data_IF_431873429608
#
_entry.id   IF_431873429608
#
_cell.length_a   1.000
_cell.length_b   1.000
_cell.length_c   1.000
_cell.angle_alpha   90.00
_cell.angle_beta   90.00
_cell.angle_gamma   90.00
#
_symmetry.space_group_name_H-M   'P 1'
#
loop_
_entity.id
_entity.type
_entity.pdbx_description
1 polymer ?
#
# COMPACT_ATOMS: atom_id res chain seq x y z
N UNK A 1 16.44 76.43 0.28
CA UNK A 1 15.46 77.82 1.04
C UNK A 1 14.43 77.47 1.95
N UNK A 2 14.96 77.71 3.54
CA UNK A 2 13.81 77.81 4.45
C UNK A 2 13.08 76.93 4.87
N UNK A 3 13.24 76.08 6.26
CA UNK A 3 13.00 76.19 7.65
C UNK A 3 11.60 77.03 7.71
N UNK A 4 10.91 76.37 8.43
CA UNK A 4 9.71 76.94 9.28
C UNK A 4 9.09 76.28 10.43
N UNK A 5 9.43 76.16 11.53
CA UNK A 5 9.61 75.54 12.96
C UNK A 5 8.40 75.72 13.41
N UNK A 6 7.61 75.07 14.18
CA UNK A 6 6.37 75.27 14.79
C UNK A 6 6.00 74.77 16.34
N UNK A 7 5.78 75.43 17.48
CA UNK A 7 5.85 75.49 18.59
C UNK A 7 5.24 74.37 19.20
N UNK A 8 5.50 73.64 20.19
CA UNK A 8 5.04 72.82 21.22
C UNK A 8 3.53 73.31 22.50
N UNK A 9 2.43 72.77 22.32
CA UNK A 9 1.74 73.44 23.11
C UNK A 9 1.87 71.94 24.06
N UNK A 10 1.98 72.60 25.42
CA UNK A 10 2.38 72.08 26.19
C UNK A 10 0.43 71.67 27.21
N UNK A 11 -0.25 70.83 27.21
CA UNK A 11 -1.08 70.46 28.01
C UNK A 11 -1.13 70.24 29.44
N UNK A 12 -1.97 70.42 30.72
CA UNK A 12 -1.64 70.28 32.20
C UNK A 12 -2.22 68.71 31.96
N UNK A 13 -1.26 67.98 33.57
CA UNK A 13 -1.38 66.27 33.81
C UNK A 13 -2.37 66.93 34.57
N UNK A 14 -3.68 65.97 34.77
CA UNK A 14 -4.73 66.11 35.87
C UNK A 14 -4.30 64.80 36.58
N UNK A 15 -3.97 64.74 37.81
CA UNK A 15 -3.64 63.70 38.92
C UNK A 15 -4.92 63.02 39.06
N UNK A 16 -5.48 62.22 38.83
CA UNK A 16 -6.46 60.90 39.52
C UNK A 16 -6.09 60.43 40.58
N UNK A 17 -6.78 60.94 42.09
CA UNK A 17 -6.03 60.13 43.56
C UNK A 17 -6.61 59.15 42.82
N UNK A 18 -6.14 57.70 42.51
CA UNK A 18 -7.17 56.38 42.78
C UNK A 18 -7.03 56.37 44.57
N UNK A 19 -8.36 56.31 44.47
CA UNK A 19 -9.02 55.56 46.18
C UNK A 19 -9.20 53.74 46.07
N UNK A 20 -8.48 53.60 46.68
CA UNK A 20 -7.70 52.02 47.14
C UNK A 20 -9.24 51.15 47.21
N UNK A 21 -10.41 52.15 47.62
CA UNK A 21 -11.10 50.73 48.36
C UNK A 21 -11.83 50.29 46.90
N UNK A 22 -11.67 50.37 45.76
CA UNK A 22 -12.35 50.10 44.16
C UNK A 22 -11.50 49.26 43.62
N UNK A 23 -10.39 49.01 44.07
CA UNK A 23 -9.37 47.78 43.26
C UNK A 23 -9.67 46.61 44.14
N UNK A 24 -10.41 46.53 45.53
CA UNK A 24 -10.45 45.35 46.05
C UNK A 24 -11.86 44.41 45.25
N UNK A 25 -12.80 45.24 45.68
CA UNK A 25 -13.78 44.58 44.66
C UNK A 25 -13.75 44.16 43.46
N UNK A 26 -13.30 45.19 42.65
CA UNK A 26 -12.69 44.03 40.95
C UNK A 26 -11.87 43.01 41.19
N UNK A 27 -11.07 43.06 42.18
CA UNK A 27 -10.49 41.40 41.63
C UNK A 27 -11.16 40.39 42.22
N UNK A 28 -11.80 40.60 43.19
CA UNK A 28 -12.73 39.58 43.70
C UNK A 28 -13.94 39.43 42.68
N UNK A 29 -14.17 40.26 42.00
CA UNK A 29 -15.17 39.80 40.74
C UNK A 29 -14.64 38.78 40.28
N UNK A 30 -13.32 39.30 39.91
CA UNK A 30 -12.60 38.51 38.49
C UNK A 30 -12.50 37.22 39.41
N UNK A 31 -11.94 37.26 40.10
CA UNK A 31 -11.51 35.64 40.84
C UNK A 31 -12.75 35.11 40.79
N UNK A 32 -13.83 35.25 41.43
CA UNK A 32 -15.39 34.85 41.34
C UNK A 32 -15.69 34.22 39.49
N UNK A 33 -15.73 35.40 38.94
CA UNK A 33 -16.10 34.91 37.24
C UNK A 33 -15.08 34.14 37.05
N UNK A 34 -13.73 33.82 37.10
CA UNK A 34 -12.81 32.44 36.64
C UNK A 34 -13.20 31.50 37.05
N UNK A 35 -13.83 31.45 39.04
CA UNK A 35 -13.59 30.18 39.42
C UNK A 35 -15.12 29.21 38.84
N UNK A 36 -16.42 30.59 38.58
CA UNK A 36 -17.38 29.99 37.22
C UNK A 36 -17.33 29.29 36.41
N UNK A 37 -15.96 30.03 35.71
CA UNK A 37 -15.47 29.31 33.97
C UNK A 37 -15.09 28.34 34.21
N UNK A 38 -14.19 28.14 35.01
CA UNK A 38 -13.85 26.86 35.40
C UNK A 38 -14.49 25.70 35.91
N UNK A 39 -15.31 25.96 36.27
CA UNK A 39 -16.40 24.94 36.50
C UNK A 39 -17.10 24.50 35.70
N UNK A 40 -17.77 25.45 35.09
CA UNK A 40 -18.91 25.11 33.98
C UNK A 40 -17.65 24.38 32.75
N UNK A 41 -16.48 24.64 32.85
CA UNK A 41 -15.55 23.98 31.66
C UNK A 41 -15.13 22.70 32.32
N UNK A 42 -15.02 22.25 33.54
CA UNK A 42 -14.96 21.01 34.06
C UNK A 42 -16.34 20.30 34.32
N UNK A 43 -17.42 21.21 34.08
CA UNK A 43 -18.52 19.91 34.18
C UNK A 43 -18.84 19.53 32.65
N UNK A 44 -18.74 20.60 31.85
CA UNK A 44 -19.07 20.07 30.76
C UNK A 44 -18.28 19.11 30.01
N UNK A 45 -16.84 18.89 30.73
CA UNK A 45 -15.79 18.19 30.32
C UNK A 45 -16.25 16.82 30.65
N UNK A 46 -16.85 16.23 31.86
CA UNK A 46 -17.09 15.32 32.49
C UNK A 46 -18.41 15.10 32.31
N UNK A 47 -19.41 15.86 31.62
CA UNK A 47 -20.90 15.31 30.87
C UNK A 47 -20.19 14.82 29.52
N UNK A 48 -19.55 15.07 29.28
CA UNK A 48 -18.51 15.26 27.31
C UNK A 48 -18.10 13.85 27.84
N UNK A 49 -17.18 13.13 28.77
CA UNK A 49 -16.85 12.00 28.33
C UNK A 49 -17.68 10.58 29.44
N UNK A 50 -18.90 11.54 29.99
CA UNK A 50 -20.01 10.26 30.49
C UNK A 50 -20.68 10.05 28.98
N UNK A 51 -21.16 10.96 28.31
CA UNK A 51 -21.95 10.47 27.33
C UNK A 51 -21.06 9.87 25.55
N UNK A 52 -19.62 9.99 25.81
CA UNK A 52 -18.74 9.23 24.81
C UNK A 52 -18.32 8.08 25.58
N UNK A 53 -19.02 7.47 26.70
CA UNK A 53 -18.73 6.22 27.42
C UNK A 53 -20.17 5.33 27.68
N UNK A 54 -21.54 5.88 26.89
CA UNK A 54 -22.14 5.46 26.77
C UNK A 54 -22.29 4.99 25.14
N UNK A 55 -21.63 6.03 24.21
CA UNK A 55 -21.42 5.27 22.78
C UNK A 55 -20.07 4.48 22.57
N UNK A 56 -19.53 4.30 23.87
CA UNK A 56 -18.28 2.96 23.67
C UNK A 56 -19.42 1.64 24.19
N UNK A 57 -20.29 1.09 24.52
CA UNK A 57 -20.94 0.32 24.62
C UNK A 57 -22.10 -0.27 23.58
N UNK A 58 -22.05 0.24 22.62
CA UNK A 58 -23.63 -0.22 21.84
C UNK A 58 -22.87 -0.14 20.38
N UNK A 59 -21.94 0.25 19.96
CA UNK A 59 -21.80 -0.34 18.19
C UNK A 59 -20.45 -1.04 18.22
N UNK A 60 -20.96 -2.30 18.92
CA UNK A 60 -20.40 -3.71 17.99
C UNK A 60 -21.21 -3.48 16.63
N UNK A 61 -21.48 -2.51 16.00
CA UNK A 61 -22.18 -3.00 14.75
C UNK A 61 -20.94 -4.11 14.65
N UNK A 62 -21.00 -5.05 13.89
CA UNK A 62 -20.62 -5.77 12.90
C UNK A 62 -20.19 -5.26 11.95
N UNK A 63 -19.20 -4.67 12.13
CA UNK A 63 -18.66 -4.17 10.31
C UNK A 63 -18.62 -5.71 9.86
N UNK A 64 -19.36 -5.78 9.01
CA UNK A 64 -18.93 -6.89 7.66
C UNK A 64 -17.67 -6.03 7.54
N UNK A 65 -17.16 -7.03 7.93
CA UNK A 65 -15.36 -6.52 7.83
C UNK A 65 -15.63 -7.40 5.97
N UNK A 66 -15.60 -6.65 4.97
CA UNK A 66 -15.24 -7.05 3.85
C UNK A 66 -14.19 -7.97 3.99
N UNK A 67 -14.35 -9.38 3.38
CA UNK A 67 -12.77 -9.53 3.50
C UNK A 67 -12.43 -9.20 2.59
N UNK A 68 -10.68 -8.75 3.66
CA UNK A 68 -9.81 -8.17 2.62
C UNK A 68 -9.47 -9.11 1.63
N UNK A 69 -8.89 -8.01 0.47
CA UNK A 69 -8.76 -8.65 -1.12
C UNK A 69 -7.56 -9.24 -0.60
N UNK A 70 -7.00 -11.13 -1.41
CA UNK A 70 -6.05 -11.71 -0.73
C UNK A 70 -5.40 -11.35 -2.32
N UNK A 71 -4.17 -11.47 -2.18
CA UNK A 71 -3.12 -11.69 -3.00
C UNK A 71 -2.00 -12.82 -2.83
N UNK A 72 -1.82 -12.98 -4.30
CA UNK A 72 -1.17 -14.62 -4.46
C UNK A 72 0.08 -14.06 -3.64
N UNK A 73 0.71 -15.11 -3.22
CA UNK A 73 2.25 -14.66 -2.31
C UNK A 73 2.74 -15.27 -3.29
N UNK A 74 3.78 -14.10 -4.15
CA UNK A 74 4.98 -14.45 -4.95
C UNK A 74 6.21 -14.25 -4.11
N UNK A 75 6.42 -14.66 -2.98
CA UNK A 75 8.02 -14.97 -2.42
C UNK A 75 8.27 -15.96 -1.33
N UNK A 76 9.34 -16.62 -1.80
CA UNK A 76 9.49 -17.64 -0.58
C UNK A 76 10.23 -18.99 -1.81
N UNK A 77 10.25 -19.81 -1.33
CA UNK A 77 11.27 -20.91 -2.07
C UNK A 77 9.95 -21.72 -2.84
N UNK A 78 10.25 -21.94 -4.29
CA UNK A 78 9.50 -22.59 -5.36
C UNK A 78 8.45 -24.11 -4.87
N UNK A 79 7.29 -24.05 -5.11
CA UNK A 79 6.49 -25.36 -4.57
C UNK A 79 6.80 -26.42 -4.30
N UNK A 80 6.74 -27.60 -4.00
CA UNK A 80 7.42 -29.17 -3.99
C UNK A 80 6.64 -29.56 -5.06
N UNK A 81 7.49 -30.48 -6.09
CA UNK A 81 6.55 -31.07 -6.98
C UNK A 81 5.55 -31.84 -6.80
N UNK A 82 4.81 -31.41 -7.67
CA UNK A 82 2.82 -31.92 -7.92
C UNK A 82 2.46 -30.75 -8.85
N UNK A 83 0.83 -31.43 -8.35
CA UNK A 83 0.10 -30.57 -10.00
C UNK A 83 -0.06 -28.99 -8.52
N UNK A 84 0.06 -28.01 -8.98
CA UNK A 84 -0.67 -27.17 -8.54
C UNK A 84 -1.75 -25.61 -9.40
N UNK A 85 -2.36 -25.34 -9.06
CA UNK A 85 -3.05 -24.19 -9.52
C UNK A 85 -2.12 -22.91 -9.94
N UNK A 86 -2.47 -22.12 -10.86
CA UNK A 86 -1.27 -20.58 -11.16
C UNK A 86 -1.28 -20.18 -9.86
N UNK A 87 -2.44 -19.58 -9.50
CA UNK A 87 -2.40 -19.00 -7.86
C UNK A 87 -1.48 -19.21 -6.92
N UNK A 88 -0.92 -20.79 -6.91
CA UNK A 88 0.02 -20.96 -5.93
C UNK A 88 1.28 -21.36 -5.96
N UNK A 89 2.02 -21.06 -7.40
CA UNK A 89 2.83 -20.54 -7.93
C UNK A 89 3.62 -19.38 -7.34
N UNK A 90 4.87 -19.65 -6.84
CA UNK A 90 5.93 -18.67 -5.85
C UNK A 90 6.71 -18.22 -6.85
N UNK A 91 7.38 -18.65 -8.22
CA UNK A 91 8.51 -18.35 -8.35
C UNK A 91 9.89 -19.53 -8.45
N UNK A 92 10.34 -20.04 -9.47
CA UNK A 92 11.65 -20.32 -9.57
C UNK A 92 10.92 -22.19 -9.66
N UNK A 93 9.69 -22.58 -9.61
CA UNK A 93 8.87 -23.69 -10.55
C UNK A 93 9.52 -24.52 -11.85
N UNK A 94 10.32 -25.54 -11.84
CA UNK A 94 10.19 -25.95 -13.34
C UNK A 94 8.85 -26.77 -13.52
N UNK A 95 8.57 -26.86 -14.57
CA UNK A 95 7.41 -27.59 -14.72
C UNK A 95 7.61 -28.81 -16.20
N UNK A 96 7.03 -29.94 -16.34
CA UNK A 96 6.65 -30.94 -17.40
C UNK A 96 4.98 -30.49 -17.77
N UNK A 97 5.23 -30.64 -19.54
CA UNK A 97 3.64 -30.91 -19.84
C UNK A 97 3.16 -29.27 -19.81
N UNK A 98 4.25 -28.42 -19.97
CA UNK A 98 3.89 -27.33 -20.13
C UNK A 98 2.62 -26.85 -21.42
N UNK A 99 1.85 -26.10 -21.78
CA UNK A 99 0.46 -25.84 -22.08
C UNK A 99 0.28 -24.98 -22.50
N UNK A 100 1.26 -23.51 -21.90
CA UNK A 100 1.18 -21.83 -21.97
C UNK A 100 0.99 -21.59 -20.34
N UNK A 101 1.52 -20.04 -20.82
CA UNK A 101 1.57 -19.48 -19.73
C UNK A 101 -0.23 -18.91 -18.99
N UNK A 102 -0.85 -19.22 -19.47
CA UNK A 102 -2.30 -19.43 -18.95
C UNK A 102 -3.33 -20.08 -18.40
N UNK A 103 -2.47 -21.22 -18.80
CA UNK A 103 -3.08 -22.59 -17.67
C UNK A 103 -3.57 -22.28 -16.46
N UNK A 104 -4.68 -23.09 -16.01
CA UNK A 104 -4.71 -23.06 -14.66
C UNK A 104 -4.47 -24.33 -13.93
N UNK A 105 -3.57 -24.62 -14.10
CA UNK A 105 -2.97 -25.73 -13.55
C UNK A 105 -1.67 -26.22 -14.43
N UNK A 106 -0.42 -26.14 -13.45
CA UNK A 106 1.27 -27.06 -13.75
C UNK A 106 1.29 -28.06 -13.18
N UNK A 107 2.14 -29.02 -13.79
CA UNK A 107 2.55 -30.17 -13.07
C UNK A 107 4.36 -29.61 -12.81
N UNK A 108 4.32 -29.37 -11.35
CA UNK A 108 5.77 -28.95 -11.11
C UNK A 108 6.50 -29.85 -10.98
N UNK A 109 8.15 -30.54 -11.39
CA UNK A 109 8.80 -31.14 -11.27
C UNK A 109 9.80 -30.37 -10.57
N UNK A 110 11.17 -31.30 -10.12
CA UNK A 110 12.44 -30.76 -9.91
C UNK A 110 13.50 -30.35 -11.10
N UNK A 111 14.17 -29.07 -10.84
CA UNK A 111 14.72 -28.48 -12.18
C UNK A 111 16.28 -29.47 -12.78
N UNK A 112 16.15 -30.25 -11.54
CA UNK A 112 17.46 -31.43 -12.23
C UNK A 112 17.20 -32.24 -13.39
N UNK A 113 15.75 -32.79 -12.88
CA UNK A 113 15.14 -33.21 -14.37
C UNK A 113 14.90 -32.16 -15.62
N UNK A 114 14.69 -32.78 -17.13
CA UNK A 114 14.70 -32.51 -17.59
C UNK A 114 13.02 -31.92 -17.89
N UNK A 115 12.65 -30.64 -18.04
CA UNK A 115 11.57 -30.21 -18.40
C UNK A 115 11.37 -29.16 -19.34
N UNK A 116 9.85 -28.56 -19.65
CA UNK A 116 9.70 -27.78 -20.63
C UNK A 116 9.55 -26.26 -20.55
N UNK A 117 9.36 -25.56 -19.01
CA UNK A 117 9.15 -24.31 -18.83
C UNK A 117 9.53 -24.37 -17.43
N UNK A 118 10.40 -23.27 -17.14
CA UNK A 118 10.50 -22.45 -15.78
C UNK A 118 9.74 -21.17 -15.67
N UNK A 119 9.61 -21.31 -14.52
CA UNK A 119 8.52 -20.01 -13.80
C UNK A 119 10.39 -19.09 -13.40
N UNK A 120 10.58 -17.90 -13.89
CA UNK A 120 11.60 -17.24 -13.54
C UNK A 120 11.15 -16.41 -12.99
N UNK A 121 10.43 -15.80 -12.89
CA UNK A 121 9.60 -14.56 -12.54
C UNK A 121 8.61 -14.87 -12.02
N UNK A 122 7.77 -14.07 -11.07
CA UNK A 122 6.37 -13.57 -10.29
C UNK A 122 6.35 -12.67 -9.15
N UNK A 123 5.25 -11.94 -9.87
CA UNK A 123 5.37 -10.36 -9.05
C UNK A 123 3.82 -9.79 -9.13
N UNK A 124 4.22 -8.95 -8.18
CA UNK A 124 2.23 -8.17 -8.08
C UNK A 124 2.39 -7.18 -9.26
N UNK A 125 1.78 -6.50 -10.02
CA UNK A 125 1.41 -5.95 -10.53
C UNK A 125 0.96 -4.35 -9.02
N UNK A 126 0.27 -4.47 -8.11
CA UNK A 126 -0.28 -4.20 -7.50
C UNK A 126 -0.68 -4.72 -6.38
N UNK A 127 -0.13 -4.23 -4.99
CA UNK A 127 -0.76 -4.68 -3.81
C UNK A 127 -1.39 -4.13 -3.01
N UNK A 128 -2.44 -3.20 -3.30
CA UNK A 128 -2.89 -2.02 -2.97
C UNK A 128 -4.37 -2.38 -3.67
N UNK A 129 -5.53 -2.92 -2.86
CA UNK A 129 -6.71 -3.19 -2.93
C UNK A 129 -7.91 -1.90 -3.58
N UNK A 130 -7.35 -0.57 -3.66
CA UNK A 130 -8.35 0.78 -4.44
C UNK A 130 -7.28 1.17 -5.69
N UNK A 131 -6.51 0.41 -6.13
CA UNK A 131 -6.02 0.69 -7.33
C UNK A 131 -6.69 -0.05 -8.30
N UNK A 132 -7.62 0.94 -9.43
CA UNK A 132 -8.05 0.67 -10.40
C UNK A 132 -7.55 -0.48 -11.47
N UNK A 133 -8.39 -1.27 -11.96
CA UNK A 133 -7.84 -1.88 -13.39
C UNK A 133 -7.06 -0.76 -14.64
N UNK A 134 -5.92 -0.94 -14.83
CA UNK A 134 -5.60 0.08 -15.73
C UNK A 134 -5.96 -0.12 -17.27
N UNK A 135 -6.83 -1.45 -17.71
CA UNK A 135 -6.88 -2.15 -18.79
C UNK A 135 -6.16 -2.90 -19.66
N UNK A 136 -6.80 -4.09 -20.13
CA UNK A 136 -5.88 -5.08 -20.05
C UNK A 136 -4.63 -4.58 -21.50
N UNK A 137 -4.68 -3.43 -22.32
CA UNK A 137 -3.74 -3.11 -22.92
C UNK A 137 -2.80 -2.71 -22.19
N UNK A 138 -2.46 -1.98 -21.36
CA UNK A 138 -1.68 -1.08 -20.09
C UNK A 138 -0.75 -2.33 -19.09
N UNK A 139 -1.90 -3.47 -18.50
CA UNK A 139 -1.78 -4.41 -18.42
C UNK A 139 -0.77 -5.33 -18.87
N UNK A 140 -0.82 -5.87 -20.08
CA UNK A 140 -0.20 -6.51 -20.99
C UNK A 140 1.34 -6.03 -21.55
N UNK A 141 1.31 -4.30 -21.30
CA UNK A 141 2.48 -3.88 -21.51
C UNK A 141 3.64 -4.07 -20.70
N UNK A 142 2.62 -3.76 -19.32
CA UNK A 142 3.70 -3.97 -18.00
C UNK A 142 4.28 -5.53 -18.14
N UNK A 143 3.30 -6.60 -18.10
CA UNK A 143 3.92 -7.91 -18.27
C UNK A 143 4.90 -7.93 -19.07
N UNK A 144 4.31 -7.10 -20.16
CA UNK A 144 5.83 -7.64 -20.77
C UNK A 144 7.41 -6.96 -20.54
N UNK A 145 7.23 -5.81 -20.03
CA UNK A 145 8.22 -4.97 -19.19
C UNK A 145 8.90 -5.84 -17.90
N UNK A 146 7.96 -6.63 -17.72
CA UNK A 146 8.55 -7.04 -16.41
C UNK A 146 9.02 -8.72 -16.72
N UNK A 147 9.17 -8.81 -17.70
CA UNK A 147 9.24 -10.04 -18.39
C UNK A 147 10.60 -10.05 -19.19
N UNK A 148 11.62 -9.33 -19.22
CA UNK A 148 12.22 -9.10 -19.84
C UNK A 148 13.32 -10.17 -19.60
N UNK A 149 13.64 -11.12 -20.15
CA UNK A 149 15.01 -12.20 -20.03
C UNK A 149 16.39 -12.05 -19.52
N UNK A 150 16.61 -10.80 -20.39
CA UNK A 150 17.94 -10.30 -19.91
C UNK A 150 18.55 -10.18 -18.27
N UNK A 151 17.16 -9.75 -17.54
CA UNK A 151 17.35 -9.10 -15.92
C UNK A 151 17.00 -10.56 -15.33
N UNK A 152 16.22 -11.65 -15.78
CA UNK A 152 15.65 -12.74 -14.53
C UNK A 152 16.52 -13.68 -15.07
N UNK A 153 17.36 -14.02 -16.01
CA UNK A 153 18.31 -15.41 -16.39
C UNK A 153 19.54 -15.78 -16.14
N UNK A 154 20.09 -16.12 -15.49
CA UNK A 154 21.60 -16.13 -15.15
C UNK A 154 22.53 -16.32 -16.81
N UNK A 155 23.24 -15.30 -17.04
CA UNK A 155 23.86 -15.14 -18.27
C UNK A 155 24.43 -16.71 -18.59
N UNK A 156 24.91 -16.93 -17.83
CA UNK A 156 26.02 -18.33 -18.32
C UNK A 156 24.95 -19.56 -18.35
N UNK A 157 23.80 -19.52 -17.83
CA UNK A 157 22.71 -20.29 -18.33
C UNK A 157 22.21 -20.29 -19.57
N UNK A 158 21.98 -18.72 -19.97
CA UNK A 158 21.18 -18.46 -20.85
C UNK A 158 21.81 -18.75 -22.19
N UNK A 159 23.40 -18.87 -22.13
CA UNK A 159 24.20 -18.84 -23.63
C UNK A 159 24.14 -20.43 -23.87
N UNK A 160 23.53 -21.87 -22.66
CA UNK A 160 23.00 -22.90 -23.49
C UNK A 160 22.41 -23.14 -24.28
N UNK A 161 21.45 -22.04 -24.11
CA UNK A 161 20.35 -22.37 -25.53
C UNK A 161 20.15 -21.25 -25.80
N UNK A 162 20.26 -21.19 -27.40
CA UNK A 162 20.39 -20.29 -28.09
C UNK A 162 18.91 -19.52 -28.83
N UNK A 163 17.60 -20.75 -28.48
CA UNK A 163 16.34 -20.56 -28.46
C UNK A 163 15.38 -20.23 -27.41
N UNK A 164 15.90 -19.85 -25.96
CA UNK A 164 15.09 -19.47 -25.26
C UNK A 164 14.21 -18.38 -25.89
N UNK A 165 13.17 -18.41 -24.79
CA UNK A 165 11.95 -17.59 -25.28
C UNK A 165 11.22 -17.11 -23.80
N UNK A 166 10.56 -16.52 -23.64
CA UNK A 166 9.71 -16.08 -22.46
C UNK A 166 7.83 -15.89 -22.99
N UNK A 167 7.13 -16.80 -22.30
CA UNK A 167 5.51 -16.77 -22.32
C UNK A 167 5.17 -16.02 -21.04
N UNK A 168 4.19 -15.49 -20.65
CA UNK A 168 3.96 -14.94 -19.35
C UNK A 168 2.21 -14.31 -19.67
N UNK A 169 1.29 -14.88 -18.14
CA UNK A 169 -0.05 -14.51 -17.82
C UNK A 169 0.07 -13.15 -17.05
N UNK A 170 -0.77 -12.67 -17.38
CA UNK A 170 -0.88 -11.53 -16.36
C UNK A 170 -2.75 -11.01 -16.03
N UNK A 171 -3.56 -10.34 -15.39
CA UNK A 171 -4.64 -10.24 -15.15
C UNK A 171 -5.46 -9.78 -16.70
N UNK A 172 -6.26 -10.69 -17.04
CA UNK A 172 -6.72 -9.88 -18.45
C UNK A 172 -8.04 -9.04 -18.27
N UNK A 173 -8.63 -9.25 -17.08
CA UNK A 173 -9.85 -8.74 -16.90
C UNK A 173 -9.98 -7.58 -15.49
N UNK A 174 -11.25 -6.89 -15.79
CA UNK A 174 -11.20 -5.73 -14.28
C UNK A 174 -11.98 -7.07 -12.72
N UNK A 175 -12.47 -8.10 -13.25
CA UNK A 175 -13.14 -8.75 -12.31
C UNK A 175 -11.68 -9.95 -11.66
N UNK A 176 -10.88 -10.38 -12.49
CA UNK A 176 -9.59 -10.94 -12.14
C UNK A 176 -9.28 -9.54 -11.15
N UNK A 177 -8.64 -8.56 -11.86
CA UNK A 177 -7.86 -7.15 -10.94
C UNK A 177 -9.28 -7.35 -9.65
N UNK A 178 -10.09 -7.20 -9.43
CA UNK A 178 -11.01 -7.07 -8.22
C UNK A 178 -10.54 -8.32 -7.20
N UNK A 179 -10.24 -9.35 -7.93
CA UNK A 179 -10.35 -10.57 -6.83
C UNK A 179 -8.77 -10.54 -6.32
N UNK A 180 -8.19 -9.77 -6.61
CA UNK A 180 -6.75 -9.51 -6.12
C UNK A 180 -5.57 -10.38 -6.97
N UNK A 181 -5.98 -10.85 -8.46
CA UNK A 181 -4.90 -11.70 -9.28
C UNK A 181 -4.62 -10.73 -10.10
N UNK A 182 -3.44 -10.00 -9.55
CA UNK A 182 -2.67 -9.36 -10.00
C UNK A 182 -0.93 -9.65 -10.32
N UNK A 183 -1.27 -10.85 -10.06
CA UNK A 183 -0.03 -11.30 -10.66
C UNK A 183 0.32 -11.54 -11.78
N UNK A 184 2.01 -11.34 -12.42
CA UNK A 184 2.46 -11.50 -13.56
C UNK A 184 3.33 -12.54 -13.49
N UNK A 185 3.55 -13.31 -14.36
CA UNK A 185 4.29 -14.40 -14.62
C UNK A 185 5.01 -15.16 -15.76
N UNK A 186 6.58 -15.01 -15.28
CA UNK A 186 7.08 -14.78 -16.60
C UNK A 186 7.73 -16.45 -16.39
N UNK A 187 7.72 -17.22 -17.59
CA UNK A 187 8.40 -18.72 -17.85
C UNK A 187 9.18 -18.59 -18.79
N UNK A 188 10.10 -19.09 -18.81
CA UNK A 188 11.13 -19.55 -19.67
C UNK A 188 10.74 -20.80 -20.47
N UNK A 189 10.85 -20.80 -22.06
CA UNK A 189 10.87 -22.28 -22.38
C UNK A 189 11.87 -21.82 -24.04
N UNK A 190 12.19 -23.18 -24.40
CA UNK A 190 12.23 -23.29 -25.98
C UNK A 190 11.21 -23.01 -26.70
N UNK A 191 11.95 -21.86 -27.72
CA UNK A 191 10.86 -21.91 -28.70
C UNK A 191 10.76 -23.11 -29.97
N UNK A 192 11.84 -24.10 -29.97
CA UNK A 192 12.24 -25.84 -30.55
C UNK A 192 11.09 -26.50 -30.12
N UNK A 193 10.85 -26.56 -28.09
CA UNK A 193 9.78 -27.03 -28.08
C UNK A 193 10.64 -28.17 -27.26
N UNK A 194 12.04 -27.84 -27.27
CA UNK A 194 12.94 -29.04 -26.43
C UNK A 194 13.23 -28.56 -25.21
N UNK A 195 13.19 -29.65 -23.97
CA UNK A 195 13.78 -29.64 -22.95
C UNK A 195 14.80 -28.24 -22.12
N UNK A 196 14.33 -28.06 -20.89
CA UNK A 196 15.61 -27.34 -20.22
C UNK A 196 16.23 -28.24 -19.22
N UNK A 197 17.50 -27.95 -18.53
CA UNK A 197 18.04 -28.71 -17.75
C UNK A 197 18.27 -27.92 -16.84
N UNK A 198 18.75 -28.20 -15.48
CA UNK A 198 18.95 -27.11 -14.63
C UNK A 198 18.30 -26.09 -14.25
N UNK A 199 18.70 -25.03 -13.05
CA UNK A 199 17.94 -23.96 -12.70
C UNK A 199 18.26 -23.00 -13.48
N UNK A 200 17.65 -22.54 -14.34
CA UNK A 200 17.54 -21.05 -14.87
C UNK A 200 18.03 -19.79 -13.93
N UNK A 201 17.71 -19.63 -12.67
CA UNK A 201 17.49 -18.59 -11.65
C UNK A 201 18.30 -18.52 -10.72
N UNK A 202 19.00 -18.29 -10.53
CA UNK A 202 19.68 -18.25 -8.70
C UNK A 202 19.19 -18.33 -7.27
#
# INVERSE_FOLDING_TARGET
VTTEESPAVRRPKKRLTSTATGQSIFIGLWILGTLVIVAILAGAFLLGQSLSRDDAGASSKEQAESPAMEFPVLSGMPVEPGVWAWDELRGGECMSGFAGAFAEEFTVVGCEAPHDAQLISARLLSNRAEDPYPGVDEVAQLARESCDVTELIDYNVATEYDDLIVDYSYPASDEQWAQGERGVYCFALRSSGGTLQGDLVD
#
